data_IF_807595209304
#
_entry.id   IF_807595209304
#
_cell.length_a   1.000
_cell.length_b   1.000
_cell.length_c   1.000
_cell.angle_alpha   90.00
_cell.angle_beta   90.00
_cell.angle_gamma   90.00
#
_symmetry.space_group_name_H-M   'P 1'
#
loop_
_entity.id
_entity.type
_entity.pdbx_description
1 polymer ?
#
# COMPACT_ATOMS: atom_id res chain seq x y z
N UNK A 1 16.99 -14.26 11.03
CA UNK A 1 15.56 -14.99 10.67
C UNK A 1 15.63 -14.00 9.23
N UNK A 2 14.81 -14.91 8.13
CA UNK A 2 14.47 -14.38 7.02
C UNK A 2 13.22 -13.92 7.34
N UNK A 3 12.68 -12.53 6.73
CA UNK A 3 11.34 -11.99 7.05
C UNK A 3 10.99 -13.02 6.05
N UNK A 4 9.94 -13.39 6.80
CA UNK A 4 8.83 -14.02 5.85
C UNK A 4 8.07 -13.08 4.99
N UNK A 5 7.31 -13.03 3.64
CA UNK A 5 7.07 -12.95 2.95
C UNK A 5 5.38 -12.60 3.74
N UNK A 6 4.63 -11.40 4.10
CA UNK A 6 3.26 -11.10 4.60
C UNK A 6 2.48 -12.25 3.66
N UNK A 7 2.68 -12.21 2.43
CA UNK A 7 1.31 -12.64 1.60
C UNK A 7 1.84 -14.39 1.37
N UNK A 8 3.02 -14.80 2.52
CA UNK A 8 2.19 -16.12 2.58
C UNK A 8 1.93 -16.51 4.55
N UNK A 9 1.89 -15.22 5.31
CA UNK A 9 1.11 -15.82 6.00
C UNK A 9 -0.31 -16.79 5.72
N UNK A 10 -0.64 -17.62 6.80
CA UNK A 10 -1.88 -18.78 6.72
C UNK A 10 -2.81 -18.09 6.89
N UNK A 11 -3.44 -16.80 7.12
CA UNK A 11 -4.71 -16.17 7.49
C UNK A 11 -4.84 -15.57 5.95
N UNK A 12 -3.55 -14.67 5.57
CA UNK A 12 -3.83 -14.20 4.22
C UNK A 12 -4.09 -15.13 2.79
N UNK A 13 -3.35 -16.69 2.90
CA UNK A 13 -3.31 -17.26 1.85
C UNK A 13 -5.02 -17.89 1.89
N UNK A 14 -5.81 -17.77 2.99
CA UNK A 14 -6.68 -18.71 3.30
C UNK A 14 -7.70 -17.44 2.62
N UNK A 15 -7.79 -16.25 2.80
CA UNK A 15 -8.51 -15.14 2.33
C UNK A 15 -8.22 -14.76 1.06
N UNK A 16 -7.18 -15.01 0.62
CA UNK A 16 -6.69 -15.26 -1.01
C UNK A 16 -7.33 -16.13 -1.57
N UNK A 17 -7.53 -17.23 -1.21
CA UNK A 17 -7.93 -18.41 -1.76
C UNK A 17 -9.87 -18.64 -1.85
N UNK A 18 -10.67 -17.78 -0.69
CA UNK A 18 -11.84 -17.64 -0.86
C UNK A 18 -12.08 -16.70 -1.77
N UNK A 19 -13.61 -16.62 -2.37
CA UNK A 19 -14.39 -15.58 -2.75
C UNK A 19 -13.65 -14.16 -2.01
N UNK A 20 -14.13 -13.38 -3.47
CA UNK A 20 -13.44 -12.11 -3.67
C UNK A 20 -15.11 -11.12 -2.58
N UNK A 21 -15.88 -11.52 -2.65
CA UNK A 21 -17.34 -11.23 -2.02
C UNK A 21 -16.56 -11.52 -0.39
N UNK A 22 -16.60 -12.68 -0.21
CA UNK A 22 -16.51 -12.99 1.35
C UNK A 22 -14.84 -12.04 1.69
N UNK A 23 -14.34 -12.25 0.99
CA UNK A 23 -12.88 -11.21 1.16
C UNK A 23 -13.26 -9.83 1.91
N UNK A 24 -13.92 -9.00 0.96
CA UNK A 24 -14.63 -7.51 1.29
C UNK A 24 -15.52 -7.40 2.59
N UNK A 25 -16.23 -8.33 2.16
CA UNK A 25 -16.72 -8.70 3.48
C UNK A 25 -16.02 -8.89 4.69
N UNK A 26 -14.81 -10.12 5.01
CA UNK A 26 -13.86 -10.14 6.00
C UNK A 26 -13.42 -8.85 6.44
N UNK A 27 -13.26 -7.91 5.16
CA UNK A 27 -12.23 -6.57 5.40
C UNK A 27 -13.01 -5.29 6.25
N UNK A 28 -15.10 -5.37 6.03
CA UNK A 28 -16.14 -4.08 6.30
C UNK A 28 -15.54 -4.76 8.46
N UNK A 29 -15.78 -6.44 8.03
CA UNK A 29 -15.85 -7.03 9.57
C UNK A 29 -14.69 -6.42 10.01
N UNK A 30 -13.82 -6.79 9.85
CA UNK A 30 -12.24 -6.11 10.26
C UNK A 30 -12.23 -4.74 10.63
N UNK A 31 -12.63 -4.22 9.75
CA UNK A 31 -12.50 -2.36 9.60
C UNK A 31 -13.41 -1.67 10.47
N UNK A 32 -14.84 -2.77 10.83
CA UNK A 32 -15.84 -2.42 12.41
C UNK A 32 -15.14 -2.95 13.75
N UNK A 33 -14.92 -3.96 13.39
CA UNK A 33 -14.52 -5.30 14.90
C UNK A 33 -13.34 -4.94 15.38
N UNK A 34 -11.84 -5.34 14.59
CA UNK A 34 -10.58 -4.65 14.78
C UNK A 34 -10.04 -4.28 13.78
N UNK A 35 -9.61 -2.90 13.60
CA UNK A 35 -8.87 -2.16 12.56
C UNK A 35 -7.79 -2.60 12.33
N UNK A 36 -6.70 -2.61 13.89
CA UNK A 36 -5.69 -2.60 13.79
C UNK A 36 -5.28 -4.43 12.92
N UNK A 37 -6.31 -5.22 12.93
CA UNK A 37 -6.19 -6.51 11.44
C UNK A 37 -6.77 -6.15 10.20
N UNK A 38 -7.21 -4.84 9.80
CA UNK A 38 -7.72 -4.86 8.70
C UNK A 38 -6.71 -5.18 7.24
N UNK A 39 -5.26 -4.73 7.40
CA UNK A 39 -4.42 -4.81 6.70
C UNK A 39 -4.23 -6.49 6.00
N UNK A 40 -4.60 -7.25 6.66
CA UNK A 40 -4.18 -8.51 6.58
C UNK A 40 -5.62 -9.05 5.20
N UNK A 41 -6.71 -8.41 5.24
CA UNK A 41 -7.83 -9.07 4.57
C UNK A 41 -7.87 -7.61 3.34
N UNK A 42 -6.93 -6.25 3.43
CA UNK A 42 -6.38 -5.78 2.51
C UNK A 42 -5.52 -6.50 1.32
N UNK A 43 -4.42 -6.94 2.08
CA UNK A 43 -3.48 -7.29 1.69
C UNK A 43 -4.01 -9.13 0.90
N UNK A 44 -4.74 -9.90 1.30
CA UNK A 44 -5.52 -10.63 0.36
C UNK A 44 -6.26 -10.31 -0.71
N UNK A 45 -7.14 -9.19 -0.59
CA UNK A 45 -7.50 -8.47 -2.11
C UNK A 45 -6.35 -8.25 -3.03
N UNK A 46 -5.99 -7.52 -2.33
CA UNK A 46 -4.46 -7.14 -2.88
C UNK A 46 -3.89 -8.37 -4.17
N UNK A 47 -4.03 -9.31 -3.22
CA UNK A 47 -2.94 -10.65 -4.13
C UNK A 47 -4.44 -11.45 -5.25
N UNK A 48 -5.44 -11.26 -4.47
CA UNK A 48 -6.45 -11.82 -5.85
C UNK A 48 -6.83 -10.61 -6.68
N UNK A 49 -6.18 -9.36 -6.42
CA UNK A 49 -6.65 -8.83 -7.87
C UNK A 49 -5.23 -8.51 -8.66
N UNK A 50 -3.95 -9.29 -7.92
CA UNK A 50 -2.54 -9.37 -8.68
C UNK A 50 -3.30 -10.80 -9.25
N UNK A 51 -3.67 -12.08 -9.00
CA UNK A 51 -4.18 -13.31 -9.76
C UNK A 51 -5.74 -12.91 -10.76
N UNK A 52 -5.83 -11.82 -10.77
CA UNK A 52 -6.88 -11.28 -11.48
C UNK A 52 -8.55 -11.88 -11.19
N UNK A 53 -8.23 -11.92 -10.07
CA UNK A 53 -9.55 -12.47 -9.46
C UNK A 53 -11.30 -11.75 -9.28
N UNK A 54 -10.20 -9.74 -9.20
CA UNK A 54 -11.54 -8.85 -9.13
C UNK A 54 -12.24 -8.68 -10.68
N UNK A 55 -13.26 -7.98 -10.03
CA UNK A 55 -13.95 -8.32 -11.75
C UNK A 55 -14.92 -6.96 -11.24
N UNK A 56 -15.42 -5.96 -12.65
CA UNK A 56 -15.92 -4.88 -12.49
C UNK A 56 -16.99 -4.41 -11.11
N UNK A 57 -17.68 -6.25 -11.18
CA UNK A 57 -19.09 -5.67 -9.86
C UNK A 57 -18.39 -5.66 -8.84
N UNK A 58 -17.09 -6.22 -8.63
CA UNK A 58 -16.59 -5.75 -7.44
C UNK A 58 -16.00 -3.86 -6.68
N UNK A 59 -16.77 -3.50 -7.92
CA UNK A 59 -15.41 -1.88 -8.23
C UNK A 59 -16.14 -1.43 -6.92
N UNK A 60 -17.47 -1.01 -6.68
CA UNK A 60 -18.08 -0.05 -6.00
C UNK A 60 -17.94 -0.84 -4.16
N UNK A 61 -17.43 -1.94 -4.25
CA UNK A 61 -17.51 -2.43 -2.59
C UNK A 61 -15.61 -2.19 -2.64
N UNK A 62 -14.73 -2.09 -3.42
CA UNK A 62 -13.30 -1.98 -2.93
C UNK A 62 -13.56 -0.38 -3.15
N UNK A 63 -14.13 0.58 -3.98
CA UNK A 63 -14.83 1.67 -2.98
C UNK A 63 -14.89 2.14 -1.91
N UNK A 64 -15.65 1.85 -1.53
CA UNK A 64 -16.34 1.49 -0.26
C UNK A 64 -14.95 1.08 0.79
N UNK A 65 -14.13 -0.15 0.69
CA UNK A 65 -13.10 -0.53 1.56
C UNK A 65 -11.90 0.76 1.33
N UNK A 66 -11.95 1.75 0.26
CA UNK A 66 -11.08 2.67 0.64
C UNK A 66 -11.81 3.66 1.37
N UNK A 67 -12.92 4.25 1.26
CA UNK A 67 -13.34 4.97 2.11
C UNK A 67 -13.16 4.65 3.80
N UNK A 68 -13.69 2.99 3.53
CA UNK A 68 -13.25 2.79 5.39
C UNK A 68 -11.63 2.37 5.58
N UNK A 69 -11.01 2.85 4.91
CA UNK A 69 -9.12 2.07 5.12
C UNK A 69 -9.05 2.63 6.44
N UNK A 70 -8.53 2.31 7.25
CA UNK A 70 -7.90 2.49 8.68
C UNK A 70 -6.93 3.42 9.05
N UNK A 71 -5.69 2.74 7.70
CA UNK A 71 -4.02 3.30 7.86
C UNK A 71 -3.97 3.64 6.18
N UNK A 72 -2.20 3.80 6.75
CA UNK A 72 -1.95 3.87 5.39
C UNK A 72 -1.73 2.37 4.52
N UNK A 73 -1.45 1.43 5.22
CA UNK A 73 -1.01 0.00 5.13
C UNK A 73 -2.32 -0.34 3.87
N UNK A 74 -3.37 -0.44 4.64
CA UNK A 74 -4.74 -0.86 4.34
C UNK A 74 -5.07 -0.31 3.05
N UNK A 75 -4.82 1.31 2.95
CA UNK A 75 -5.14 1.75 1.86
C UNK A 75 -3.89 1.84 0.69
N UNK A 76 -3.04 1.81 1.06
CA UNK A 76 -1.81 1.05 0.06
C UNK A 76 -1.80 -0.14 -0.63
N UNK A 77 -2.46 -1.45 0.15
CA UNK A 77 -3.07 -2.82 -0.55
C UNK A 77 -4.31 -2.47 -1.42
N UNK A 78 -5.34 -1.56 -0.75
CA UNK A 78 -6.35 -1.72 -1.57
C UNK A 78 -6.20 -0.96 -2.78
N UNK A 79 -4.95 0.14 -2.87
CA UNK A 79 -4.76 1.23 -4.15
C UNK A 79 -4.25 0.35 -5.21
N UNK A 80 -2.93 -1.00 -4.49
CA UNK A 80 -2.87 -1.95 -5.65
C UNK A 80 -3.69 -3.51 -6.16
N UNK A 81 -5.02 -3.33 -5.29
CA UNK A 81 -6.18 -4.15 -5.92
C UNK A 81 -6.60 -3.25 -6.72
N UNK A 82 -6.98 -2.13 -7.06
CA UNK A 82 -7.48 -1.33 -7.91
C UNK A 82 -7.00 -1.46 -9.32
N UNK A 83 -5.66 -0.58 -8.96
CA UNK A 83 -4.40 -1.12 -9.91
C UNK A 83 -4.19 -1.91 -10.78
N UNK A 84 -4.65 -2.81 -10.35
CA UNK A 84 -4.68 -4.13 -10.84
C UNK A 84 -5.82 -4.71 -11.91
N UNK A 85 -7.09 -3.63 -11.64
CA UNK A 85 -7.57 -3.00 -12.38
C UNK A 85 -7.64 -2.34 -13.39
N UNK A 86 -6.44 -1.78 -13.54
CA UNK A 86 -6.28 -0.45 -14.18
C UNK A 86 -7.21 0.51 -14.26
N UNK A 87 -7.25 1.03 -15.54
CA UNK A 87 -8.55 2.06 -16.33
C UNK A 87 -9.88 1.93 -15.68
N UNK A 88 -10.16 0.63 -15.75
CA UNK A 88 -11.75 -0.31 -15.38
C UNK A 88 -11.79 0.68 -14.28
N UNK A 89 -10.58 0.74 -12.91
CA UNK A 89 -10.81 1.22 -11.75
C UNK A 89 -11.21 3.19 -11.64
N UNK A 90 -10.89 3.45 -12.79
CA UNK A 90 -10.72 5.03 -12.81
C UNK A 90 -11.37 5.72 -12.06
N UNK A 91 -12.95 5.11 -11.66
CA UNK A 91 -13.99 5.99 -10.68
C UNK A 91 -13.62 6.08 -9.33
N UNK A 92 -12.60 4.74 -8.84
CA UNK A 92 -12.10 4.65 -7.34
C UNK A 92 -10.89 6.26 -7.36
N UNK A 93 -10.52 6.66 -8.14
CA UNK A 93 -9.25 7.37 -8.04
C UNK A 93 -9.81 8.60 -6.78
N UNK A 94 -11.00 9.43 -6.99
CA UNK A 94 -11.69 10.23 -6.17
C UNK A 94 -11.46 9.71 -4.78
N UNK A 95 -11.51 8.79 -4.78
CA UNK A 95 -11.87 8.44 -3.04
C UNK A 95 -10.77 8.05 -2.38
N UNK A 96 -9.40 7.31 -3.27
CA UNK A 96 -8.22 7.46 -2.73
C UNK A 96 -7.66 8.46 -2.96
N UNK A 97 -7.67 9.89 -3.53
CA UNK A 97 -7.07 11.06 -3.41
C UNK A 97 -7.48 11.51 -2.21
N UNK A 98 -9.01 11.66 -1.97
CA UNK A 98 -9.74 12.30 -0.90
C UNK A 98 -8.82 11.18 0.49
N UNK A 99 -9.04 10.32 0.42
CA UNK A 99 -8.10 9.40 1.48
C UNK A 99 -6.49 9.57 2.13
N UNK A 100 -5.86 10.06 0.89
CA UNK A 100 -3.90 9.89 0.73
C UNK A 100 -4.19 11.26 1.00
N UNK A 101 -4.86 12.41 0.51
CA UNK A 101 -4.68 13.64 0.79
C UNK A 101 -4.15 14.25 1.92
N UNK A 102 -4.75 13.96 3.50
CA UNK A 102 -4.81 14.24 4.52
C UNK A 102 -3.57 13.18 5.00
N UNK A 103 -3.25 12.08 4.46
CA UNK A 103 -2.78 11.15 5.84
C UNK A 103 -1.21 11.43 5.73
N UNK A 104 -0.87 11.63 7.27
CA UNK A 104 0.40 11.92 7.49
C UNK A 104 1.66 10.37 7.60
N UNK A 105 2.62 10.55 7.55
CA UNK A 105 3.57 9.22 7.27
C UNK A 105 4.62 9.08 8.47
N UNK A 106 4.40 7.83 9.14
CA UNK A 106 5.24 8.69 10.52
C UNK A 106 6.42 6.93 10.59
N UNK A 107 6.25 6.25 9.53
CA UNK A 107 7.35 5.23 9.60
C UNK A 107 7.36 4.86 8.11
N UNK A 108 8.59 4.42 7.89
CA UNK A 108 9.08 3.26 6.40
C UNK A 108 7.92 2.97 5.90
N UNK A 109 7.45 1.73 7.08
CA UNK A 109 6.10 0.97 6.37
C UNK A 109 4.96 1.57 6.10
N UNK A 110 4.49 3.27 6.31
CA UNK A 110 3.47 4.11 6.20
C UNK A 110 4.48 4.53 4.86
N UNK A 111 5.18 4.87 4.38
CA UNK A 111 6.10 5.24 3.38
C UNK A 111 6.40 4.44 2.24
N UNK A 112 6.31 3.28 2.64
CA UNK A 112 6.26 2.62 1.24
C UNK A 112 4.94 2.23 0.78
N UNK A 113 4.15 1.84 1.83
CA UNK A 113 2.10 1.95 1.19
C UNK A 113 1.97 3.51 0.69
N UNK A 114 2.43 4.89 1.15
CA UNK A 114 2.24 5.80 0.30
C UNK A 114 2.63 6.03 -0.98
N UNK A 115 3.74 5.60 -1.16
CA UNK A 115 4.44 5.31 -2.48
C UNK A 115 3.55 4.34 -3.13
N UNK A 116 3.39 3.16 -2.59
CA UNK A 116 2.68 2.59 -3.53
C UNK A 116 1.40 2.63 -4.37
N UNK A 117 1.07 3.50 -3.15
CA UNK A 117 -0.73 4.09 -3.65
C UNK A 117 -0.75 5.21 -4.57
N UNK A 118 0.60 6.06 -4.25
CA UNK A 118 0.81 6.63 -5.50
C UNK A 118 0.78 6.70 -6.84
N UNK A 119 1.61 5.40 -6.98
CA UNK A 119 2.27 4.74 -8.70
C UNK A 119 0.69 3.88 -8.57
N UNK A 120 -0.23 3.31 -7.69
CA UNK A 120 -1.27 2.85 -8.19
C UNK A 120 -2.44 3.82 -8.45
N UNK A 121 -2.90 5.11 -8.40
CA UNK A 121 -3.33 6.16 -8.49
C UNK A 121 -2.92 6.70 -10.28
N UNK A 122 -1.36 6.04 -10.68
CA UNK A 122 -0.94 6.37 -12.58
C UNK A 122 -1.67 5.40 -12.91
N UNK A 123 -2.37 4.45 -12.41
CA UNK A 123 -2.44 2.98 -13.46
C UNK A 123 -4.32 3.14 -13.31
N UNK A 124 -5.07 4.10 -12.61
CA UNK A 124 -6.28 4.83 -12.79
C UNK A 124 -6.26 5.88 -13.34
N UNK A 125 -5.67 6.74 -12.99
CA UNK A 125 -5.62 7.91 -14.02
C UNK A 125 -6.54 8.76 -13.72
N UNK A 126 -6.83 9.75 -14.69
CA UNK A 126 -7.66 10.58 -14.81
C UNK A 126 -7.89 12.51 -14.13
N UNK A 127 -8.36 13.27 -14.22
CA UNK A 127 -8.21 14.64 -13.81
C UNK A 127 -7.45 14.71 -12.47
N UNK A 128 -8.35 14.33 -11.46
CA UNK A 128 -8.18 14.22 -10.00
C UNK A 128 -7.02 14.16 -9.72
N UNK A 129 -6.37 12.37 -10.30
CA UNK A 129 -5.07 12.11 -9.89
C UNK A 129 -3.75 13.03 -10.54
N UNK A 130 -4.23 14.17 -11.58
CA UNK A 130 -3.27 14.58 -12.16
C UNK A 130 -3.17 16.03 -11.35
N UNK A 131 -3.99 16.44 -10.92
CA UNK A 131 -4.10 17.58 -10.14
C UNK A 131 -3.51 17.49 -8.67
N UNK A 132 -3.52 15.90 -8.31
CA UNK A 132 -3.06 15.88 -6.88
C UNK A 132 -1.64 15.17 -7.08
N UNK A 133 -0.89 14.83 -8.07
CA UNK A 133 0.25 14.67 -8.40
C UNK A 133 1.05 15.97 -8.44
N UNK A 134 0.62 16.98 -9.36
CA UNK A 134 0.99 18.12 -9.52
C UNK A 134 1.06 18.62 -7.92
N UNK A 135 0.13 18.90 -7.49
CA UNK A 135 -0.14 18.97 -5.43
C UNK A 135 1.27 18.73 -4.94
N UNK A 136 1.32 17.35 -5.17
CA UNK A 136 2.27 16.67 -4.34
C UNK A 136 3.82 16.99 -4.95
N UNK A 137 3.91 17.23 -6.38
CA UNK A 137 5.15 17.92 -6.83
C UNK A 137 5.43 18.97 -5.87
N UNK A 138 4.28 20.21 -5.69
CA UNK A 138 4.98 21.04 -4.87
C UNK A 138 4.67 21.26 -3.83
N UNK A 139 4.93 20.04 -3.05
CA UNK A 139 5.22 20.06 -1.23
C UNK A 139 6.57 20.24 -1.60
N UNK A 140 7.21 21.38 -0.59
CA UNK A 140 8.58 21.78 -0.43
C UNK A 140 9.06 20.73 0.62
N UNK A 141 8.35 20.22 1.28
CA UNK A 141 8.86 18.86 2.17
C UNK A 141 8.00 17.93 1.94
N UNK A 142 8.62 16.55 1.89
CA UNK A 142 7.66 15.23 1.83
C UNK A 142 6.66 15.41 3.40
N UNK A 143 5.81 14.63 2.99
CA UNK A 143 4.90 14.12 4.55
C UNK A 143 5.54 13.67 5.25
N UNK A 144 6.34 12.71 5.28
CA UNK A 144 7.60 11.67 6.54
C UNK A 144 8.54 12.71 7.42
N UNK A 145 9.03 13.87 6.68
CA UNK A 145 9.56 14.63 6.99
C UNK A 145 8.68 15.80 7.78
N UNK A 146 7.94 16.15 7.32
CA UNK A 146 6.72 16.88 8.09
C UNK A 146 6.13 16.48 9.33
N UNK A 147 6.42 14.96 9.57
CA UNK A 147 5.91 14.17 10.70
C UNK A 147 6.82 14.24 11.78
N UNK A 148 6.52 14.86 13.13
CA UNK A 148 7.58 15.01 14.55
C UNK A 148 7.09 13.21 14.79
N UNK A 149 6.19 12.34 14.21
CA UNK A 149 6.32 11.02 14.40
C UNK A 149 6.67 9.90 13.71
N UNK A 150 7.94 10.80 12.52
CA UNK A 150 8.48 9.71 11.50
C UNK A 150 9.30 8.65 12.56
N UNK A 151 9.51 7.53 12.23
CA UNK A 151 10.45 6.52 13.13
C UNK A 151 11.36 5.46 12.48
N UNK A 152 11.49 6.00 10.55
CA UNK A 152 11.79 4.99 9.82
C UNK A 152 13.42 5.47 9.81
N UNK A 153 14.41 4.85 8.75
CA UNK A 153 15.94 4.60 9.12
C UNK A 153 16.48 4.91 7.40
N UNK A 154 15.48 5.68 6.49
CA UNK A 154 15.86 6.08 5.20
C UNK A 154 16.49 7.07 5.69
N UNK A 155 17.10 7.84 4.87
CA UNK A 155 17.49 9.19 5.48
C UNK A 155 17.29 9.97 4.69
N UNK A 156 16.41 11.10 5.10
CA UNK A 156 16.32 12.91 4.25
C UNK A 156 16.09 13.20 2.60
N UNK A 157 17.49 12.64 2.68
CA UNK A 157 17.69 13.15 0.97
C UNK A 157 17.42 11.73 0.41
N UNK A 158 17.58 10.58 0.83
CA UNK A 158 17.14 9.58 0.06
C UNK A 158 16.00 9.38 -0.04
N UNK A 159 14.55 9.24 0.74
CA UNK A 159 13.40 10.02 0.90
C UNK A 159 13.10 11.01 -0.09
N UNK A 160 13.28 12.20 -0.24
CA UNK A 160 13.21 13.20 -1.22
C UNK A 160 13.28 12.41 -2.60
N UNK A 161 14.17 12.27 -2.54
CA UNK A 161 14.68 11.35 -4.28
C UNK A 161 13.68 10.42 -4.90
N UNK A 162 13.32 9.68 -3.93
CA UNK A 162 12.60 8.27 -4.09
C UNK A 162 10.78 8.89 -4.03
N UNK A 163 10.40 10.30 -3.69
CA UNK A 163 9.45 10.17 -3.38
C UNK A 163 9.19 11.23 -4.92
N UNK A 164 10.13 11.82 -5.01
CA UNK A 164 10.24 12.94 -6.50
C UNK A 164 10.02 11.73 -8.08
N UNK A 165 10.61 10.64 -7.49
CA UNK A 165 10.45 9.63 -8.44
C UNK A 165 9.77 8.67 -8.57
N UNK A 166 8.53 8.74 -7.62
CA UNK A 166 7.58 7.92 -7.79
C UNK A 166 6.08 8.37 -8.42
N UNK A 167 6.33 10.50 -7.81
CA UNK A 167 5.33 11.07 -8.52
C UNK A 167 5.74 11.25 -10.50
N UNK A 168 6.79 11.54 -10.77
CA UNK A 168 7.27 11.63 -11.72
C UNK A 168 6.73 10.08 -12.58
N UNK A 169 7.31 9.04 -11.81
CA UNK A 169 6.09 7.67 -12.47
C UNK A 169 5.12 7.41 -12.36
N UNK A 170 4.47 7.63 -10.90
CA UNK A 170 2.95 8.22 -11.49
C UNK A 170 1.85 8.92 -12.35
N UNK A 171 2.97 10.06 -12.40
CA UNK A 171 2.52 10.88 -13.50
C UNK A 171 2.53 10.78 -14.98
N UNK A 172 4.20 9.85 -15.16
CA UNK A 172 4.40 9.18 -16.58
C UNK A 172 3.31 7.84 -17.16
N UNK A 173 2.56 7.27 -15.82
CA UNK A 173 1.44 6.01 -15.87
C UNK A 173 -0.02 6.82 -16.32
N UNK A 174 0.00 7.71 -15.39
CA UNK A 174 -1.38 9.08 -15.54
C UNK A 174 -1.66 9.34 -16.81
N UNK A 175 -0.59 9.37 -17.64
CA UNK A 175 -0.64 10.52 -18.82
C UNK A 175 -1.19 9.57 -20.08
N UNK A 176 -0.77 8.38 -19.72
CA UNK A 176 -0.68 7.30 -20.86
C UNK A 176 -2.61 6.99 -20.85
N UNK A 177 -2.59 6.62 -22.82
CA UNK A 177 -4.12 6.06 -22.78
C UNK A 177 -4.50 4.50 -21.99
N UNK A 178 -3.59 3.78 -22.63
CA UNK A 178 -3.39 2.72 -21.39
C UNK A 178 -2.14 2.48 -20.77
N UNK A 179 -2.09 2.51 -19.40
CA UNK A 179 -0.83 1.88 -18.62
C UNK A 179 -0.29 0.75 -18.33
N UNK A 180 -1.45 -0.08 -18.83
CA UNK A 180 -1.43 -1.52 -18.69
C UNK A 180 -1.87 -1.87 -17.36
N UNK A 181 -1.32 -3.02 -16.20
CA UNK A 181 -2.26 -3.22 -15.50
C UNK A 181 -0.75 -3.18 -14.09
N UNK A 182 -1.05 -2.88 -12.91
CA UNK A 182 -0.31 -3.15 -11.99
C UNK A 182 0.45 -5.06 -11.88
N UNK A 183 -0.32 -5.63 -12.13
CA UNK A 183 -0.28 -7.17 -11.85
C UNK A 183 0.13 -7.78 -12.98
N UNK A 184 0.85 -7.21 -14.25
CA UNK A 184 1.93 -7.29 -15.33
C UNK A 184 3.19 -6.88 -15.14
N UNK A 185 3.68 -5.68 -14.13
CA UNK A 185 4.48 -5.95 -13.61
C UNK A 185 5.24 -6.49 -12.73
N UNK A 186 5.72 -7.67 -12.85
CA UNK A 186 6.26 -8.30 -11.73
C UNK A 186 7.89 -7.49 -11.68
N UNK A 187 7.32 -6.94 -10.54
CA UNK A 187 8.96 -6.22 -9.79
C UNK A 187 9.40 -6.96 -8.85
N UNK A 188 10.19 -8.08 -9.93
CA UNK A 188 11.42 -9.15 -8.84
C UNK A 188 12.53 -7.51 -8.41
N UNK A 189 12.17 -6.81 -7.52
CA UNK A 189 13.37 -6.07 -6.85
C UNK A 189 13.90 -7.48 -6.03
N UNK A 190 15.28 -7.60 -6.91
CA UNK A 190 15.94 -8.51 -5.84
C UNK A 190 16.01 -7.76 -4.50
N UNK A 191 15.79 -8.67 -3.57
CA UNK A 191 15.91 -8.24 -2.04
C UNK A 191 17.11 -8.39 -1.69
N UNK A 192 18.01 -6.42 -1.95
CA UNK A 192 19.02 -5.96 -1.38
C UNK A 192 18.97 -7.05 -0.14
N UNK A 193 20.43 -8.37 0.01
CA UNK A 193 20.20 -8.61 1.53
C UNK A 193 20.72 -7.54 2.56
N UNK A 194 19.33 -7.74 3.52
CA UNK A 194 19.55 -6.80 4.91
C UNK A 194 21.50 -6.63 5.37
N UNK A 195 22.25 -6.07 4.98
CA UNK A 195 23.59 -5.68 6.34
C UNK A 195 23.35 -6.23 7.53
N UNK A 196 24.32 -7.15 7.13
CA UNK A 196 24.40 -8.12 8.22
C UNK A 196 24.13 -6.89 9.74
N UNK A 197 23.13 -7.33 10.96
CA UNK A 197 23.20 -6.32 11.60
C UNK A 197 24.70 -7.05 12.46
N UNK A 198 25.59 -6.37 12.63
CA UNK A 198 26.00 -6.43 13.76
C UNK A 198 25.60 -7.10 15.03
N UNK A 199 25.42 -8.16 15.52
CA UNK A 199 24.61 -8.78 16.74
C UNK A 199 25.98 -8.09 17.60
N UNK A 200 25.19 -7.15 18.48
CA UNK A 200 26.00 -6.65 19.87
C UNK A 200 24.83 -7.33 20.51
N UNK A 201 25.66 -8.52 21.63
CA UNK A 201 24.58 -8.91 21.65
C UNK A 201 24.26 -8.66 23.29
N UNK A 202 23.46 -9.48 24.36
CA UNK A 202 23.80 -10.89 24.82
C UNK A 202 22.51 -11.71 25.35
N UNK A 203 23.20 -13.18 25.33
CA UNK A 203 22.18 -14.35 25.24
C UNK A 203 22.11 -14.47 26.95
N UNK A 204 21.34 -13.46 27.67
CA UNK A 204 21.05 -13.63 28.90
C UNK A 204 19.44 -13.27 29.85
N UNK A 205 19.23 -12.75 28.63
CA UNK A 205 17.23 -12.08 28.72
C UNK A 205 16.32 -13.24 29.05
N UNK A 206 17.29 -14.80 28.76
CA UNK A 206 15.79 -16.01 29.20
C UNK A 206 16.59 -16.51 30.56
N UNK A 207 15.67 -15.98 31.79
CA UNK A 207 15.80 -16.52 32.96
C UNK A 207 15.10 -15.56 33.97
N UNK A 208 13.29 -15.02 33.64
CA UNK A 208 12.97 -14.59 34.72
C UNK A 208 11.08 -14.85 34.37
N UNK A 209 10.65 -16.01 33.99
CA UNK A 209 9.38 -16.07 33.78
C UNK A 209 8.98 -17.55 34.18
N UNK A 210 9.83 -18.40 35.01
CA UNK A 210 9.50 -19.26 36.10
C UNK A 210 9.63 -19.21 37.38
N UNK A 211 8.87 -17.93 38.01
CA UNK A 211 8.03 -18.40 39.74
C UNK A 211 6.53 -18.15 39.89
#
# INVERSE_FOLDING_TARGET
MRAQDPAQDPIVVRLRDQSVEETLATYIDLVAGSPDKADVAALALREQGRLGRLKESHLDMLIKCVELAPNLLCLGHLAKALAAMGRKAMKASDALVQKLGPMVIADDVEYWSFDGAVWALGYLGGAKVSSFLDTLAKEPQLRSVRSPVYRGVMPRPARQKQFASAIAGARGLAEKSDPGLWRTRMITTPLTRPAQAKSTGRAWDVRAAVA
#
